data_IF_679554484060
#
_entry.id   IF_679554484060
#
_cell.length_a   1.000
_cell.length_b   1.000
_cell.length_c   1.000
_cell.angle_alpha   90.00
_cell.angle_beta   90.00
_cell.angle_gamma   90.00
#
_symmetry.space_group_name_H-M   'P 1'
#
loop_
_entity.id
_entity.type
_entity.pdbx_description
1 polymer ?
#
# COMPACT_ATOMS: atom_id res chain seq x y z
N UNK A 1 -33.70 21.81 0.64
CA UNK A 1 -33.19 21.17 -0.50
C UNK A 1 -31.63 21.38 -0.31
N UNK A 2 -31.11 22.17 0.29
CA UNK A 2 -29.36 21.93 0.56
C UNK A 2 -29.07 20.66 0.51
N UNK A 3 -29.72 19.50 0.65
CA UNK A 3 -29.45 18.17 1.32
C UNK A 3 -28.55 17.69 0.19
N UNK A 4 -28.48 18.36 -1.01
CA UNK A 4 -28.09 17.51 -2.00
C UNK A 4 -27.05 18.05 -1.86
N UNK A 5 -26.86 19.08 -1.51
CA UNK A 5 -24.76 19.31 -2.30
C UNK A 5 -24.99 19.07 -0.91
N UNK A 6 -25.07 18.99 -0.05
CA UNK A 6 -24.29 17.99 1.29
C UNK A 6 -23.79 16.91 0.83
N UNK A 7 -24.87 16.17 0.20
CA UNK A 7 -24.40 14.63 -0.15
C UNK A 7 -23.31 14.76 -0.96
N UNK A 8 -22.82 15.80 -2.00
CA UNK A 8 -21.82 16.07 -2.82
C UNK A 8 -20.51 15.69 -2.12
N UNK A 9 -20.78 16.24 -1.07
CA UNK A 9 -19.33 16.14 -0.15
C UNK A 9 -19.49 15.33 0.36
N UNK A 10 -20.21 14.03 0.51
CA UNK A 10 -20.38 12.97 1.16
C UNK A 10 -19.08 11.87 0.57
N UNK A 11 -18.40 12.21 -0.29
CA UNK A 11 -17.22 11.32 -0.73
C UNK A 11 -16.19 11.72 0.83
N UNK A 12 -15.89 10.55 1.10
CA UNK A 12 -14.89 10.61 2.03
C UNK A 12 -13.58 11.20 1.48
N UNK A 13 -13.22 12.10 2.29
CA UNK A 13 -11.84 12.92 2.24
C UNK A 13 -11.02 11.62 2.14
N UNK A 14 -10.13 11.58 1.53
CA UNK A 14 -8.93 10.44 1.50
C UNK A 14 -7.83 11.24 2.33
N UNK A 15 -7.28 10.56 2.83
CA UNK A 15 -6.44 10.68 3.99
C UNK A 15 -4.75 10.25 3.37
N UNK A 16 -3.67 10.98 3.67
CA UNK A 16 -2.56 10.41 3.55
C UNK A 16 -1.91 8.57 3.16
N UNK A 17 -2.98 8.01 3.65
CA UNK A 17 -2.61 6.29 4.11
C UNK A 17 -3.46 5.40 2.74
N UNK A 18 -4.51 6.35 2.31
CA UNK A 18 -5.22 6.08 1.44
C UNK A 18 -4.67 6.09 -0.29
N UNK A 19 -3.94 6.96 -0.12
CA UNK A 19 -2.85 7.16 -1.22
C UNK A 19 -2.01 6.31 -1.04
N UNK A 20 -1.65 5.94 0.13
CA UNK A 20 0.32 4.88 0.33
C UNK A 20 -0.67 3.43 -0.30
N UNK A 21 -1.84 3.29 0.13
CA UNK A 21 -2.52 2.07 -0.06
C UNK A 21 -2.54 2.03 -1.63
N UNK A 22 -2.84 3.15 -2.24
CA UNK A 22 -3.24 2.88 -3.58
C UNK A 22 -2.09 2.95 -4.45
N UNK A 23 -1.31 3.51 -3.98
CA UNK A 23 0.32 3.31 -4.75
C UNK A 23 0.97 1.86 -4.40
N UNK A 24 0.88 1.50 -3.23
CA UNK A 24 0.88 -0.26 -3.44
C UNK A 24 0.06 -1.06 -4.41
N UNK A 25 -1.26 -0.73 -4.25
CA UNK A 25 -1.96 -1.79 -5.52
C UNK A 25 -0.96 -1.49 -6.84
N UNK A 26 -0.96 -0.08 -7.46
CA UNK A 26 -0.22 -0.23 -8.74
C UNK A 26 1.00 -0.66 -8.36
N UNK A 27 2.08 -0.38 -7.33
CA UNK A 27 3.30 -1.37 -7.37
C UNK A 27 3.05 -2.61 -8.03
N UNK A 28 2.15 -3.53 -7.20
CA UNK A 28 1.99 -5.06 -7.18
C UNK A 28 0.96 -5.26 -8.63
N UNK A 29 0.38 -4.83 -9.49
CA UNK A 29 -0.37 -4.34 -10.58
C UNK A 29 0.64 -3.85 -11.63
N UNK A 30 1.88 -2.89 -11.26
CA UNK A 30 1.97 -2.38 -12.96
C UNK A 30 3.88 -2.04 -12.36
N UNK A 31 4.29 -1.98 -11.43
CA UNK A 31 5.57 -1.92 -11.12
C UNK A 31 5.80 -0.29 -10.50
N UNK A 32 6.59 -0.44 -9.67
CA UNK A 32 7.35 0.74 -9.31
C UNK A 32 7.41 2.20 -9.87
N UNK A 33 7.64 1.56 -11.26
CA UNK A 33 7.47 3.18 -12.25
C UNK A 33 5.98 3.83 -12.78
N UNK A 34 5.19 2.89 -12.12
CA UNK A 34 4.02 3.41 -12.51
C UNK A 34 3.64 4.29 -11.40
N UNK A 35 4.10 4.34 -10.25
CA UNK A 35 3.44 5.47 -9.14
C UNK A 35 3.45 6.65 -9.91
N UNK A 36 2.56 7.20 -10.37
CA UNK A 36 2.66 8.42 -10.28
C UNK A 36 1.79 9.15 -10.30
N UNK A 37 1.45 10.58 -10.02
CA UNK A 37 0.43 11.70 -9.44
C UNK A 37 -1.17 11.27 -10.43
N UNK A 38 -0.94 11.20 -11.33
CA UNK A 38 -1.94 11.71 -12.44
C UNK A 38 -2.72 10.24 -12.51
N UNK A 39 -2.31 9.04 -12.32
CA UNK A 39 -2.81 7.60 -12.54
C UNK A 39 -3.63 7.16 -11.33
N UNK A 40 -2.45 7.94 -9.90
CA UNK A 40 -2.97 7.28 -8.46
C UNK A 40 -4.40 8.38 -8.59
N UNK A 41 -4.52 9.47 -9.01
CA UNK A 41 -5.74 10.28 -8.69
C UNK A 41 -6.82 9.60 -9.56
N UNK A 42 -6.51 9.37 -10.57
CA UNK A 42 -7.30 9.55 -11.15
C UNK A 42 -8.09 7.71 -11.01
N UNK A 43 -6.89 6.53 -10.06
CA UNK A 43 -7.96 5.34 -9.71
C UNK A 43 -8.45 6.04 -8.10
N UNK A 44 -8.19 6.70 -7.79
CA UNK A 44 -8.86 6.65 -6.62
C UNK A 44 -9.71 7.68 -6.57
N UNK A 45 -10.24 8.37 -7.81
CA UNK A 45 -11.33 8.99 -8.31
C UNK A 45 -11.17 10.80 -7.17
N UNK A 46 -10.23 11.38 -7.79
CA UNK A 46 -9.99 12.97 -6.64
C UNK A 46 -8.97 13.29 -7.73
N UNK A 47 -9.29 14.57 -7.36
CA UNK A 47 -7.77 15.45 -8.46
C UNK A 47 -6.64 15.34 -8.45
N UNK A 48 -5.46 15.68 -9.14
CA UNK A 48 -4.40 15.67 -8.81
C UNK A 48 -4.01 16.79 -7.80
N UNK A 49 -4.36 17.71 -8.11
CA UNK A 49 -4.50 18.66 -6.88
C UNK A 49 -4.51 18.56 -5.41
N UNK A 50 -5.50 17.44 -4.84
CA UNK A 50 -5.43 16.97 -3.78
C UNK A 50 -4.45 16.29 -3.25
N UNK A 51 -3.88 15.73 -4.14
CA UNK A 51 -2.36 14.84 -4.07
C UNK A 51 -1.65 15.52 -3.03
N UNK A 52 -1.59 16.91 -3.19
CA UNK A 52 -0.34 18.02 -2.92
C UNK A 52 -0.22 18.55 -1.54
N UNK A 53 -1.86 17.85 -0.79
CA UNK A 53 -2.24 18.72 0.12
C UNK A 53 -1.05 17.35 1.16
N UNK A 54 -1.10 16.39 0.73
CA UNK A 54 -0.70 14.89 1.91
C UNK A 54 0.79 14.89 1.38
N UNK A 55 1.65 15.11 -0.08
CA UNK A 55 3.10 14.57 -0.09
C UNK A 55 3.62 15.92 -1.06
N UNK A 56 4.63 16.39 -0.64
CA UNK A 56 5.23 17.31 -1.21
C UNK A 56 5.43 16.24 -2.49
N UNK A 57 5.99 15.43 -2.75
CA UNK A 57 6.52 14.84 -4.33
C UNK A 57 5.96 13.47 -4.23
N UNK A 58 6.43 12.58 -5.78
CA UNK A 58 6.06 11.88 -5.77
C UNK A 58 6.67 10.71 -4.93
N UNK A 59 7.79 11.18 -4.59
CA UNK A 59 8.98 9.95 -4.04
C UNK A 59 8.37 10.32 -2.77
N UNK A 60 8.21 11.36 -1.94
CA UNK A 60 7.63 11.23 -0.58
C UNK A 60 6.53 10.15 -0.83
N UNK A 61 5.65 10.01 -1.60
CA UNK A 61 4.21 8.92 -1.66
C UNK A 61 5.02 7.45 -1.57
N UNK A 62 5.99 7.80 -2.65
CA UNK A 62 6.69 5.97 -2.83
C UNK A 62 7.47 5.53 -1.71
N UNK A 63 7.77 6.61 -0.96
CA UNK A 63 8.40 6.35 0.69
C UNK A 63 7.44 5.94 1.53
N UNK A 64 6.37 7.00 1.18
CA UNK A 64 5.53 6.11 2.52
C UNK A 64 4.44 5.08 2.28
N UNK A 65 4.49 4.70 0.80
CA UNK A 65 4.09 3.63 0.61
C UNK A 65 4.75 2.33 0.98
N UNK A 66 6.15 2.50 0.68
CA UNK A 66 6.99 1.49 0.88
C UNK A 66 6.80 1.42 2.72
N UNK A 67 6.58 2.59 3.50
CA UNK A 67 7.37 2.37 5.08
C UNK A 67 5.90 1.37 5.04
N UNK A 68 4.46 1.64 4.34
CA UNK A 68 3.18 1.53 5.02
C UNK A 68 3.43 -0.43 4.76
N UNK A 69 4.19 -0.51 3.68
CA UNK A 69 4.44 -1.98 3.33
C UNK A 69 4.87 -2.84 4.07
N UNK A 70 6.15 -2.09 4.67
CA UNK A 70 7.06 -2.79 5.80
C UNK A 70 6.73 -2.94 7.06
N UNK A 71 6.03 -1.94 7.42
CA UNK A 71 5.70 -1.75 8.70
C UNK A 71 4.06 -2.31 9.49
N UNK A 72 3.15 -2.53 8.46
CA UNK A 72 2.46 -2.85 8.47
C UNK A 72 1.98 -3.97 7.74
N UNK A 73 1.58 -3.87 6.32
CA UNK A 73 1.64 -5.49 5.86
C UNK A 73 2.46 -6.30 5.89
N UNK A 74 3.94 -6.47 5.94
CA UNK A 74 4.45 -6.97 6.36
C UNK A 74 4.91 -7.64 7.77
N UNK A 75 4.24 -6.76 8.74
CA UNK A 75 4.08 -7.34 10.13
C UNK A 75 3.06 -8.17 10.24
N UNK A 76 1.71 -7.59 9.52
CA UNK A 76 0.61 -8.77 9.67
C UNK A 76 0.99 -10.00 9.12
N UNK A 77 1.82 -10.20 8.24
CA UNK A 77 1.96 -11.56 8.45
C UNK A 77 3.03 -12.24 9.14
N UNK A 78 3.91 -11.50 9.66
CA UNK A 78 4.51 -12.33 10.86
C UNK A 78 3.90 -12.66 12.16
N UNK A 79 3.30 -11.16 12.34
CA UNK A 79 2.64 -11.16 13.77
C UNK A 79 1.11 -11.90 13.43
N UNK A 80 0.38 -12.53 12.51
CA UNK A 80 -0.71 -12.87 12.76
C UNK A 80 -0.66 -14.46 13.35
N UNK A 81 -1.33 -13.86 14.34
CA UNK A 81 -1.45 -15.53 15.55
C UNK A 81 -2.45 -16.46 15.22
N UNK A 82 -1.76 -17.38 15.80
CA UNK A 82 -2.59 -19.19 15.46
C UNK A 82 -3.87 -18.64 16.76
N UNK A 83 -4.15 -17.68 17.17
CA UNK A 83 -4.94 -18.03 18.44
C UNK A 83 -6.84 -18.06 18.41
N UNK A 84 -6.75 -18.06 16.70
CA UNK A 84 -8.54 -18.18 16.23
C UNK A 84 -8.61 -19.78 16.81
N UNK A 85 -9.68 -19.72 17.85
CA UNK A 85 -9.66 -21.52 17.65
C UNK A 85 -11.08 -22.25 16.77
N UNK A 86 -11.44 -21.18 17.00
CA UNK A 86 -12.88 -21.68 15.65
C UNK A 86 -12.65 -22.12 14.25
N UNK A 87 -12.46 -23.04 13.85
CA UNK A 87 -12.11 -23.93 12.55
C UNK A 87 -12.48 -23.18 11.06
N UNK A 88 -13.94 -22.50 11.30
CA UNK A 88 -14.24 -21.62 10.31
C UNK A 88 -13.20 -20.46 10.06
N UNK A 89 -13.13 -19.91 10.99
CA UNK A 89 -12.75 -18.57 11.13
C UNK A 89 -11.04 -18.90 10.84
N UNK A 90 -10.49 -19.89 11.42
CA UNK A 90 -9.23 -20.23 11.33
C UNK A 90 -8.80 -20.80 9.77
N UNK A 91 -9.45 -21.00 8.99
CA UNK A 91 -9.61 -21.66 7.55
C UNK A 91 -9.94 -20.11 7.07
N UNK A 92 -10.42 -19.19 7.02
CA UNK A 92 -10.80 -18.23 6.67
C UNK A 92 -9.40 -16.99 6.65
N UNK A 93 -9.12 -17.11 7.93
CA UNK A 93 -7.72 -16.21 8.24
C UNK A 93 -6.40 -16.84 7.64
N UNK A 94 -6.56 -18.33 7.06
CA UNK A 94 -5.45 -18.77 7.13
C UNK A 94 -5.25 -18.80 5.01
N UNK A 95 -6.61 -18.22 4.56
CA UNK A 95 -6.90 -17.72 3.27
C UNK A 95 -6.64 -16.51 2.92
N UNK A 96 -6.68 -15.57 3.97
CA UNK A 96 -6.29 -14.04 4.00
C UNK A 96 -4.93 -13.79 4.13
N UNK A 97 -4.17 -14.62 4.60
CA UNK A 97 -2.67 -14.64 5.20
C UNK A 97 -2.32 -14.69 3.75
N UNK A 98 -2.80 -16.07 3.18
CA UNK A 98 -1.93 -16.39 1.90
C UNK A 98 -2.24 -15.77 1.06
N UNK A 99 -3.18 -14.86 0.78
CA UNK A 99 -3.70 -13.53 -0.35
C UNK A 99 -2.54 -12.58 0.17
N UNK A 100 -2.48 -12.08 1.38
CA UNK A 100 -1.47 -11.39 1.33
C UNK A 100 -0.14 -11.53 1.27
N UNK A 101 0.20 -12.58 1.55
CA UNK A 101 1.72 -13.19 1.14
C UNK A 101 1.82 -13.20 -0.33
N UNK A 102 0.70 -13.69 -1.24
CA UNK A 102 0.98 -13.50 -2.55
C UNK A 102 1.19 -12.05 -3.24
N UNK A 103 0.68 -11.15 -2.48
CA UNK A 103 0.76 -9.77 -2.66
C UNK A 103 1.93 -9.25 -2.38
N UNK A 104 2.58 -9.39 -0.89
CA UNK A 104 3.59 -9.24 -0.36
C UNK A 104 4.87 -9.08 -1.31
N UNK A 105 4.52 -10.67 -1.62
CA UNK A 105 6.03 -11.47 -2.54
C UNK A 105 5.75 -10.66 -4.19
N UNK A 106 4.59 -10.45 -4.33
CA UNK A 106 4.52 -9.52 -5.66
C UNK A 106 5.27 -8.51 -5.56
N UNK A 107 4.70 -7.47 -4.58
CA UNK A 107 5.22 -6.32 -4.41
C UNK A 107 7.28 -6.35 -3.98
N UNK A 108 7.52 -7.07 -3.08
CA UNK A 108 8.68 -7.86 -3.01
C UNK A 108 9.46 -7.86 -4.68
N UNK A 109 8.82 -8.52 -5.10
CA UNK A 109 9.74 -8.84 -6.79
C UNK A 109 9.62 -7.53 -7.81
N UNK A 110 8.97 -6.86 -7.47
CA UNK A 110 8.86 -5.79 -8.10
C UNK A 110 9.90 -4.58 -8.07
N UNK A 111 9.96 -4.69 -6.01
CA UNK A 111 10.94 -3.70 -5.69
C UNK A 111 12.63 -4.30 -6.20
N UNK A 112 12.84 -5.10 -6.21
CA UNK A 112 13.87 -6.18 -6.48
C UNK A 112 13.98 -5.29 -8.15
N UNK A 113 12.97 -5.22 -9.08
CA UNK A 113 13.16 -4.95 -10.14
C UNK A 113 13.79 -3.25 -9.88
N UNK A 114 13.34 -2.84 -8.88
CA UNK A 114 13.95 -1.03 -8.82
C UNK A 114 14.87 -0.89 -7.75
N UNK A 115 16.23 -1.74 -7.68
CA UNK A 115 16.61 -1.71 -6.92
C UNK A 115 17.59 -0.42 -6.62
N UNK A 116 17.98 0.04 -7.85
CA UNK A 116 18.86 1.40 -8.06
C UNK A 116 17.90 2.12 -7.62
N UNK A 117 16.57 2.44 -7.51
CA UNK A 117 15.73 3.76 -6.97
C UNK A 117 16.17 4.16 -5.92
N UNK A 118 16.44 5.28 -5.32
CA UNK A 118 16.87 5.78 -4.17
C UNK A 118 16.29 5.79 -2.69
N UNK A 119 14.74 5.69 -3.19
CA UNK A 119 14.11 5.21 -2.42
C UNK A 119 13.54 3.86 -1.86
N UNK A 120 14.17 2.86 -2.88
CA UNK A 120 13.59 1.75 -2.95
C UNK A 120 14.90 1.18 -2.01
N UNK A 121 15.83 0.79 -2.21
CA UNK A 121 17.00 0.44 -1.97
C UNK A 121 17.24 0.40 -0.53
N UNK A 122 17.14 1.26 0.73
CA UNK A 122 17.10 1.33 1.86
C UNK A 122 15.94 0.46 2.39
N UNK A 123 15.24 0.12 1.65
CA UNK A 123 13.59 -0.65 1.99
C UNK A 123 14.28 -2.00 2.08
N UNK A 124 14.57 -1.74 0.59
CA UNK A 124 15.24 -3.38 0.64
C UNK A 124 16.11 -3.68 1.28
N UNK A 125 17.06 -3.41 1.99
CA UNK A 125 17.92 -3.88 2.34
C UNK A 125 17.80 -4.22 3.99
N UNK A 126 16.61 -3.09 4.68
CA UNK A 126 15.91 -3.62 5.89
C UNK A 126 15.51 -4.57 5.54
N UNK A 127 14.42 -5.21 4.57
CA UNK A 127 13.29 -5.89 4.45
C UNK A 127 14.37 -7.46 4.70
N UNK A 128 15.38 -6.99 3.83
CA UNK A 128 16.00 -8.67 3.06
C UNK A 128 17.31 -9.10 4.63
N UNK A 129 17.47 -7.79 5.20
CA UNK A 129 17.84 -8.23 6.73
C UNK A 129 17.34 -8.89 7.20
N UNK A 130 16.25 -8.28 7.42
CA UNK A 130 14.94 -9.00 8.08
C UNK A 130 14.42 -10.17 7.93
N UNK A 131 14.42 -11.19 6.52
CA UNK A 131 14.33 -12.19 6.56
C UNK A 131 15.42 -13.17 6.32
N UNK A 132 16.48 -12.50 6.86
CA UNK A 132 17.58 -13.57 6.59
C UNK A 132 17.87 -13.82 8.11
N UNK A 133 17.08 -12.95 9.57
CA UNK A 133 17.32 -13.15 10.62
C UNK A 133 15.79 -14.33 11.21
#
# INVERSE_FOLDING_TARGET
MPAAEKKIERAPRLNADDWARGALDLIAEEGVAAVAVEPLARRLGVTKGSFYWHFPSRDALLAAALERWESVELDEIFNRADAVEDPRLRLRELFQRVAHEVRSHTIYSELLKALDHPVVQPVMQRVSKRRLD
#
